data_IF_380087281015
#
_entry.id   IF_380087281015
#
_cell.length_a   1.000
_cell.length_b   1.000
_cell.length_c   1.000
_cell.angle_alpha   90.00
_cell.angle_beta   90.00
_cell.angle_gamma   90.00
#
_symmetry.space_group_name_H-M   'P 1'
#
loop_
_entity.id
_entity.type
_entity.pdbx_description
1 polymer ?
#
# COMPACT_ATOMS: atom_id res chain seq x y z
N UNK A 1 -37.30 -64.92 -40.14
CA UNK A 1 -37.77 -63.65 -39.74
C UNK A 1 -36.30 -63.03 -38.96
N UNK A 2 -35.87 -62.11 -39.60
CA UNK A 2 -35.94 -60.72 -39.68
C UNK A 2 -34.74 -60.21 -38.22
N UNK A 3 -34.15 -59.33 -38.12
CA UNK A 3 -32.89 -59.04 -38.66
C UNK A 3 -31.95 -58.72 -37.89
N UNK A 4 -30.73 -58.54 -38.19
CA UNK A 4 -29.27 -57.91 -38.43
C UNK A 4 -29.15 -56.15 -37.41
N UNK A 5 -28.47 -56.18 -36.96
CA UNK A 5 -27.19 -55.18 -37.10
C UNK A 5 -27.09 -54.27 -35.66
N UNK A 6 -25.58 -53.65 -35.58
CA UNK A 6 -25.08 -52.48 -34.75
C UNK A 6 -24.02 -52.80 -33.74
N UNK A 7 -23.48 -52.88 -33.04
CA UNK A 7 -22.12 -52.10 -32.13
C UNK A 7 -22.23 -51.04 -32.19
N UNK A 8 -22.38 -49.78 -31.23
CA UNK A 8 -21.95 -48.61 -31.41
C UNK A 8 -20.97 -48.58 -29.50
N UNK A 9 -19.88 -48.25 -29.90
CA UNK A 9 -19.32 -47.26 -29.06
C UNK A 9 -19.97 -45.95 -28.17
N UNK A 10 -19.75 -46.36 -26.96
CA UNK A 10 -20.20 -45.35 -26.29
C UNK A 10 -18.97 -44.11 -25.78
N UNK A 11 -18.33 -42.97 -26.57
CA UNK A 11 -17.44 -42.33 -25.75
C UNK A 11 -17.61 -41.68 -24.87
N UNK A 12 -17.45 -41.51 -24.06
CA UNK A 12 -17.35 -40.38 -22.49
C UNK A 12 -16.50 -39.06 -23.23
N UNK A 13 -17.31 -38.26 -23.18
CA UNK A 13 -17.21 -36.93 -23.46
C UNK A 13 -16.79 -36.27 -21.57
N UNK A 14 -15.28 -35.89 -21.11
CA UNK A 14 -15.15 -34.91 -20.65
C UNK A 14 -15.20 -33.62 -20.85
N UNK A 15 -15.90 -32.70 -20.56
CA UNK A 15 -16.68 -31.95 -20.67
C UNK A 15 -15.34 -30.93 -19.82
N UNK A 16 -14.38 -30.58 -20.63
CA UNK A 16 -13.53 -29.85 -19.61
C UNK A 16 -13.78 -28.12 -19.61
N UNK A 17 -14.84 -27.64 -18.57
CA UNK A 17 -15.06 -26.41 -18.86
C UNK A 17 -13.72 -25.42 -18.39
N UNK A 18 -13.79 -24.80 -19.18
CA UNK A 18 -12.45 -23.42 -19.53
C UNK A 18 -13.92 -22.43 -18.52
N UNK A 19 -13.16 -22.37 -17.27
CA UNK A 19 -13.10 -21.45 -16.67
C UNK A 19 -12.09 -20.03 -17.30
N UNK A 20 -12.43 -19.33 -18.38
CA UNK A 20 -11.65 -18.05 -18.80
C UNK A 20 -12.54 -16.84 -17.81
N UNK A 21 -11.55 -16.73 -16.96
CA UNK A 21 -11.68 -15.40 -15.83
C UNK A 21 -12.10 -14.38 -16.26
N UNK A 22 -13.56 -13.74 -16.71
CA UNK A 22 -13.91 -12.47 -17.34
C UNK A 22 -13.50 -11.14 -17.13
N UNK A 23 -12.35 -10.87 -17.49
CA UNK A 23 -11.63 -9.40 -17.07
C UNK A 23 -12.25 -8.94 -17.78
N UNK A 24 -13.62 -8.10 -17.68
CA UNK A 24 -14.31 -7.12 -17.72
C UNK A 24 -13.42 -5.82 -18.08
N UNK A 25 -12.62 -5.72 -19.27
CA UNK A 25 -12.07 -4.53 -19.49
C UNK A 25 -13.16 -3.52 -20.66
N UNK A 26 -13.99 -2.78 -20.33
CA UNK A 26 -14.37 -1.81 -20.79
C UNK A 26 -13.18 -0.85 -20.59
N UNK A 27 -13.13 0.21 -21.69
CA UNK A 27 -12.63 1.04 -22.26
C UNK A 27 -13.08 2.59 -21.56
N UNK A 28 -11.70 2.73 -20.52
CA UNK A 28 -11.94 4.28 -19.25
C UNK A 28 -11.75 5.11 -20.71
N UNK A 29 -12.75 5.88 -20.71
CA UNK A 29 -12.50 7.34 -20.72
C UNK A 29 -11.91 7.87 -19.74
N UNK A 30 -10.59 8.40 -18.84
CA UNK A 30 -10.17 8.86 -17.40
C UNK A 30 -9.77 7.89 -16.50
N UNK A 31 -9.24 6.51 -16.88
CA UNK A 31 -8.63 5.96 -15.74
C UNK A 31 -7.26 6.70 -15.31
N UNK A 32 -7.51 6.93 -13.71
CA UNK A 32 -6.42 7.57 -13.16
C UNK A 32 -5.54 6.72 -13.04
N UNK A 33 -4.09 7.07 -13.19
CA UNK A 33 -2.99 6.04 -12.82
C UNK A 33 -2.76 5.88 -11.32
N UNK A 34 -2.21 4.76 -10.62
CA UNK A 34 -2.33 4.91 -9.40
C UNK A 34 -1.13 5.46 -8.84
N UNK A 35 -0.05 5.73 -10.05
CA UNK A 35 1.03 6.66 -9.85
C UNK A 35 1.00 8.27 -9.16
N UNK A 36 -0.17 8.52 -9.40
CA UNK A 36 -0.57 10.02 -8.86
C UNK A 36 -0.97 9.73 -7.52
N UNK A 37 -1.49 8.87 -6.97
CA UNK A 37 -1.87 8.78 -5.58
C UNK A 37 -0.39 8.17 -4.57
N UNK A 38 0.48 7.61 -5.46
CA UNK A 38 1.82 7.28 -4.56
C UNK A 38 2.53 8.37 -4.76
N UNK A 39 2.43 9.11 -5.55
CA UNK A 39 3.64 10.59 -5.24
C UNK A 39 2.77 11.40 -4.70
N UNK A 40 3.51 12.49 -4.37
CA UNK A 40 3.27 13.97 -3.55
C UNK A 40 3.16 14.76 -4.40
N UNK A 41 2.34 15.82 -4.54
CA UNK A 41 2.40 17.09 -5.46
C UNK A 41 3.05 18.13 -4.73
N UNK A 42 3.39 19.31 -5.79
CA UNK A 42 3.75 20.46 -5.62
C UNK A 42 2.83 21.46 -6.10
N UNK A 43 2.59 22.61 -5.84
CA UNK A 43 2.02 23.53 -6.38
C UNK A 43 2.88 24.18 -7.29
N UNK A 44 2.53 25.02 -8.16
CA UNK A 44 3.74 25.75 -9.25
C UNK A 44 2.98 26.53 -9.95
N UNK A 45 4.27 27.34 -10.67
CA UNK A 45 3.75 28.74 -11.32
C UNK A 45 3.65 28.65 -12.36
N UNK A 46 3.98 29.40 -13.59
CA UNK A 46 3.26 29.77 -14.69
C UNK A 46 4.50 28.74 -15.59
N UNK A 47 5.80 28.86 -15.02
CA UNK A 47 7.05 28.22 -15.46
C UNK A 47 7.39 26.94 -14.77
N UNK A 48 5.94 26.12 -14.24
CA UNK A 48 6.18 24.50 -13.79
C UNK A 48 7.04 24.58 -12.18
N UNK A 49 7.66 25.74 -11.87
CA UNK A 49 9.06 25.51 -10.95
C UNK A 49 7.90 25.48 -9.49
N UNK A 50 8.35 24.52 -8.74
CA UNK A 50 7.68 24.58 -7.33
C UNK A 50 7.55 25.79 -6.79
N UNK A 51 6.52 25.99 -6.31
CA UNK A 51 5.98 27.41 -5.15
C UNK A 51 5.35 27.12 -4.10
N UNK A 52 5.77 28.05 -3.28
CA UNK A 52 5.07 27.90 -2.02
C UNK A 52 3.48 27.93 -1.76
N UNK A 53 2.94 26.80 -1.64
CA UNK A 53 1.26 26.83 -1.66
C UNK A 53 1.16 25.40 -1.13
N UNK A 54 -0.21 25.42 -0.41
CA UNK A 54 -0.97 23.55 0.06
C UNK A 54 -1.74 23.10 -1.08
N UNK A 55 -0.65 21.65 -1.64
CA UNK A 55 -1.20 21.27 -3.12
C UNK A 55 -2.84 21.38 -2.86
N UNK A 56 -3.35 21.21 -1.59
CA UNK A 56 -5.03 20.65 -1.26
C UNK A 56 -5.97 22.30 -1.92
N UNK A 57 -5.40 23.29 -2.13
CA UNK A 57 -5.48 24.57 -2.07
C UNK A 57 -4.93 25.14 -3.57
N UNK A 58 -4.14 24.83 -4.06
CA UNK A 58 -3.43 25.22 -5.44
C UNK A 58 -4.33 25.01 -6.61
N UNK A 59 -4.55 26.45 -7.69
CA UNK A 59 -5.06 25.61 -9.01
C UNK A 59 -3.86 25.18 -9.75
N UNK A 60 -3.14 25.08 -9.46
CA UNK A 60 -1.87 24.62 -10.37
C UNK A 60 -1.20 23.34 -9.89
N UNK A 61 -1.08 22.18 -9.97
CA UNK A 61 -0.11 21.02 -9.37
C UNK A 61 0.64 20.17 -10.18
N UNK A 62 1.65 19.67 -9.70
CA UNK A 62 1.74 18.35 -10.25
C UNK A 62 2.76 17.94 -9.30
N UNK A 63 3.00 16.65 -9.77
CA UNK A 63 3.59 15.30 -8.93
C UNK A 63 5.58 15.90 -8.39
N UNK A 64 5.78 15.72 -7.54
CA UNK A 64 7.36 16.25 -6.98
C UNK A 64 7.63 15.49 -8.33
N UNK A 65 9.09 16.41 -8.54
CA UNK A 65 10.59 15.28 -9.19
C UNK A 65 11.45 15.18 -8.78
N UNK A 66 12.49 14.68 -8.94
CA UNK A 66 13.76 14.06 -8.26
C UNK A 66 14.35 15.80 -8.35
N UNK A 67 14.92 16.18 -7.46
CA UNK A 67 15.63 17.63 -6.76
C UNK A 67 14.60 18.55 -6.85
N UNK A 68 13.23 18.64 -6.35
CA UNK A 68 12.25 19.68 -6.40
C UNK A 68 12.65 19.73 -4.65
N UNK A 69 12.22 21.44 -4.71
CA UNK A 69 12.28 21.27 -3.13
C UNK A 69 10.77 21.41 -2.76
N UNK A 70 10.20 20.99 -1.56
CA UNK A 70 9.11 20.84 -1.14
C UNK A 70 8.75 22.14 -0.14
N UNK A 71 7.90 22.99 -0.32
CA UNK A 71 7.45 24.32 0.24
C UNK A 71 6.56 23.82 1.59
N UNK A 72 6.37 22.89 1.67
CA UNK A 72 5.55 22.72 2.48
C UNK A 72 6.10 21.17 3.55
N UNK A 73 4.98 20.73 4.56
CA UNK A 73 4.93 19.51 5.36
C UNK A 73 3.52 18.90 5.68
N UNK A 74 3.52 17.81 5.88
CA UNK A 74 2.24 17.35 5.68
C UNK A 74 2.69 15.89 7.09
N UNK A 75 1.74 16.48 8.12
CA UNK A 75 1.95 15.62 9.56
C UNK A 75 0.79 15.42 10.19
N UNK A 76 1.21 14.53 10.69
CA UNK A 76 -0.50 14.21 11.73
C UNK A 76 -0.60 15.46 12.65
N UNK A 77 -1.69 15.17 13.05
CA UNK A 77 -2.26 16.17 13.89
C UNK A 77 -1.66 16.14 15.02
N UNK A 78 -1.76 17.59 16.25
CA UNK A 78 -1.16 17.64 17.33
C UNK A 78 -1.81 16.76 18.15
N UNK A 79 -0.92 16.22 19.14
CA UNK A 79 -1.89 15.17 20.11
C UNK A 79 -2.79 16.01 21.03
N UNK A 80 -2.49 17.37 21.19
CA UNK A 80 -3.07 18.62 22.27
C UNK A 80 -3.90 19.65 21.09
N UNK A 81 -4.62 20.14 20.72
CA UNK A 81 -4.73 21.68 20.85
C UNK A 81 -4.39 22.56 21.51
N UNK A 82 -3.80 22.36 22.55
CA UNK A 82 -2.97 23.33 22.87
C UNK A 82 -1.59 23.43 22.96
N UNK A 83 -0.71 22.26 22.28
CA UNK A 83 0.14 22.30 21.78
C UNK A 83 0.67 23.12 20.62
N UNK A 84 1.80 23.43 20.65
CA UNK A 84 2.71 25.24 20.44
C UNK A 84 4.04 24.94 19.48
N UNK A 85 4.39 25.74 18.75
CA UNK A 85 5.45 25.97 18.23
C UNK A 85 5.64 24.35 17.19
N UNK A 86 6.80 23.43 17.77
CA UNK A 86 6.93 22.09 16.71
C UNK A 86 6.03 21.07 17.28
N UNK A 87 5.47 21.02 18.49
CA UNK A 87 4.26 20.18 18.62
C UNK A 87 3.29 20.41 17.95
N UNK A 88 2.89 21.50 18.01
CA UNK A 88 1.90 21.60 16.64
C UNK A 88 1.42 21.29 15.41
N UNK A 89 3.12 20.79 14.80
CA UNK A 89 3.48 20.25 13.68
C UNK A 89 3.70 18.49 13.91
N UNK A 90 2.71 18.22 14.97
CA UNK A 90 2.24 16.80 14.84
C UNK A 90 3.79 15.75 15.42
N UNK A 91 3.77 14.48 16.00
CA UNK A 91 4.63 13.74 16.51
C UNK A 91 5.60 13.18 15.19
N UNK A 92 5.04 13.50 13.69
CA UNK A 92 5.59 12.87 12.59
C UNK A 92 5.11 13.39 11.21
N UNK A 93 6.34 13.36 10.47
CA UNK A 93 6.20 14.15 9.27
C UNK A 93 5.82 12.91 8.34
N UNK A 94 5.52 13.05 6.62
CA UNK A 94 5.52 12.25 5.76
C UNK A 94 5.35 12.68 4.64
N UNK A 95 6.87 12.05 3.58
CA UNK A 95 6.74 12.39 2.50
C UNK A 95 6.68 11.32 1.40
N UNK A 96 6.32 11.34 0.27
CA UNK A 96 5.99 10.37 -0.72
C UNK A 96 6.75 10.77 -2.02
N UNK A 97 7.91 10.62 -2.71
CA UNK A 97 8.40 10.92 -4.05
C UNK A 97 9.34 9.47 -4.47
N UNK A 98 9.38 9.96 -5.73
CA UNK A 98 10.40 8.53 -6.49
C UNK A 98 11.74 9.02 -6.64
N UNK A 99 12.04 7.64 -6.46
CA UNK A 99 13.50 8.08 -6.62
C UNK A 99 14.36 7.58 -7.80
N UNK A 100 15.33 8.41 -7.75
CA UNK A 100 16.08 8.47 -9.20
C UNK A 100 16.56 6.77 -9.88
N UNK A 101 16.91 5.86 -8.90
CA UNK A 101 16.93 4.66 -9.13
C UNK A 101 15.41 4.31 -9.40
N UNK A 102 15.90 3.11 -10.50
CA UNK A 102 14.31 2.37 -11.14
C UNK A 102 14.62 0.87 -11.03
N UNK A 103 13.53 0.05 -10.45
CA UNK A 103 13.13 -1.58 -10.58
C UNK A 103 13.74 -1.36 -12.36
N UNK A 104 14.02 -2.94 -12.17
CA UNK A 104 13.93 -3.43 -13.54
C UNK A 104 13.36 -5.00 -13.55
N UNK A 105 12.46 -5.38 -14.64
CA UNK A 105 12.18 -6.65 -14.72
C UNK A 105 13.23 -7.81 -15.91
N UNK A 106 13.05 -8.88 -16.23
CA UNK A 106 14.14 -9.90 -16.62
C UNK A 106 14.22 -9.42 -18.25
N UNK A 107 12.91 -8.56 -18.60
CA UNK A 107 12.87 -7.83 -20.25
C UNK A 107 13.10 -6.75 -20.24
N UNK A 108 14.08 -6.08 -19.25
CA UNK A 108 13.93 -4.76 -18.84
C UNK A 108 13.52 -3.55 -19.20
N UNK A 109 12.15 -4.33 -18.51
CA UNK A 109 11.21 -3.29 -18.21
C UNK A 109 11.17 -2.29 -17.08
N UNK A 110 11.90 -1.22 -17.28
CA UNK A 110 11.48 0.04 -16.27
C UNK A 110 10.26 -0.38 -15.45
N UNK A 111 10.57 -0.05 -14.09
CA UNK A 111 9.39 0.46 -13.18
C UNK A 111 9.62 1.43 -11.63
N UNK A 112 9.17 2.59 -11.78
CA UNK A 112 9.18 3.45 -10.56
C UNK A 112 9.81 3.02 -9.69
N UNK A 113 10.29 3.76 -8.91
CA UNK A 113 10.56 3.05 -7.38
C UNK A 113 10.09 4.77 -6.75
N UNK A 114 8.96 4.48 -5.29
CA UNK A 114 8.46 5.40 -4.98
C UNK A 114 8.79 5.28 -3.43
N UNK A 115 9.81 6.64 -2.72
CA UNK A 115 10.27 6.13 -1.41
C UNK A 115 9.08 6.93 -0.59
N UNK A 116 8.02 6.48 0.38
CA UNK A 116 7.00 7.12 1.30
C UNK A 116 8.24 6.97 2.69
N UNK A 117 8.46 7.98 3.13
CA UNK A 117 8.78 8.62 4.34
C UNK A 117 8.66 9.15 5.40
N UNK A 118 8.26 8.45 6.29
CA UNK A 118 7.83 9.19 7.89
C UNK A 118 8.82 9.18 8.71
N UNK A 119 9.00 10.49 9.07
CA UNK A 119 10.21 10.93 9.79
C UNK A 119 9.97 11.70 11.48
N UNK A 120 10.61 11.04 12.49
CA UNK A 120 10.13 11.45 13.82
C UNK A 120 10.72 12.12 14.09
N UNK A 121 10.93 13.54 15.26
CA UNK A 121 11.59 14.18 15.87
C UNK A 121 12.10 13.56 17.03
N UNK A 122 13.47 13.56 17.15
CA UNK A 122 13.85 13.23 18.71
C UNK A 122 13.35 13.62 19.85
N UNK A 123 13.01 12.42 21.02
CA UNK A 123 12.13 12.85 22.62
C UNK A 123 12.75 13.94 22.84
N UNK A 124 13.83 14.39 23.19
CA UNK A 124 14.05 15.75 23.34
C UNK A 124 14.58 16.76 22.59
N UNK A 125 14.01 16.38 21.31
CA UNK A 125 14.68 17.97 20.37
C UNK A 125 13.28 17.91 19.37
N UNK A 126 11.96 18.20 19.93
CA UNK A 126 10.79 17.87 18.91
C UNK A 126 10.60 18.95 17.89
N UNK A 127 11.69 19.71 17.47
CA UNK A 127 11.47 20.55 16.20
C UNK A 127 12.86 20.23 15.29
N UNK A 128 13.32 18.84 15.76
CA UNK A 128 14.59 18.55 14.82
C UNK A 128 14.19 17.20 13.93
N UNK A 129 13.19 17.74 12.86
CA UNK A 129 12.98 16.66 12.02
C UNK A 129 13.68 17.02 10.63
N UNK A 130 13.90 15.77 10.08
CA UNK A 130 14.55 15.74 8.13
C UNK A 130 16.15 15.57 8.07
N UNK A 131 16.36 14.36 9.51
CA UNK A 131 17.31 13.71 9.22
C UNK A 131 17.16 12.40 9.44
N UNK A 132 17.01 11.44 8.18
CA UNK A 132 16.76 10.17 8.30
C UNK A 132 17.79 9.22 9.06
N UNK A 133 16.72 8.82 10.38
CA UNK A 133 17.30 7.94 11.23
C UNK A 133 16.98 6.40 11.04
N UNK A 134 17.66 5.99 12.56
CA UNK A 134 17.15 4.24 12.94
C UNK A 134 15.60 4.76 13.22
N UNK A 135 14.79 5.77 13.62
CA UNK A 135 13.69 6.07 14.37
C UNK A 135 12.83 6.18 13.47
N UNK A 136 12.97 6.39 12.01
CA UNK A 136 11.96 6.61 11.02
C UNK A 136 11.64 5.14 10.54
N UNK A 137 10.47 5.35 9.58
CA UNK A 137 9.88 4.95 8.94
C UNK A 137 10.14 4.66 7.12
N UNK A 138 10.26 3.91 6.38
CA UNK A 138 10.70 4.38 4.83
C UNK A 138 9.99 2.78 4.15
N UNK A 139 8.50 3.26 3.11
CA UNK A 139 8.38 2.17 2.78
C UNK A 139 8.70 2.79 1.23
N UNK A 140 9.14 1.30 0.31
CA UNK A 140 9.65 1.60 -0.88
C UNK A 140 8.20 0.61 -1.77
N UNK A 141 7.98 1.84 -2.57
CA UNK A 141 7.19 0.79 -3.50
C UNK A 141 7.28 0.88 -4.57
N UNK A 142 6.95 -0.01 -5.77
CA UNK A 142 7.16 0.01 -7.21
C UNK A 142 5.86 0.02 -7.54
N UNK A 143 5.81 0.98 -8.99
CA UNK A 143 4.83 0.89 -9.70
C UNK A 143 4.83 0.34 -11.09
N UNK A 144 4.38 -0.55 -11.48
CA UNK A 144 4.06 -1.85 -12.61
C UNK A 144 3.23 -1.34 -13.20
N UNK A 145 3.14 -2.03 -14.81
CA UNK A 145 2.16 -1.97 -15.89
C UNK A 145 0.81 -2.09 -15.57
N UNK A 146 0.25 -3.08 -14.33
CA UNK A 146 -1.06 -3.88 -13.88
C UNK A 146 -0.92 -3.11 -12.15
N UNK A 147 0.09 -3.00 -11.86
CA UNK A 147 -0.26 -2.76 -9.98
C UNK A 147 1.15 -2.37 -9.72
N UNK A 148 0.63 -1.09 -8.66
CA UNK A 148 1.85 -0.72 -7.97
C UNK A 148 1.91 -2.12 -6.34
N UNK A 149 3.38 -2.11 -6.22
CA UNK A 149 3.37 -2.94 -4.69
C UNK A 149 4.08 -2.14 -3.44
N UNK A 150 4.09 -2.53 -2.19
CA UNK A 150 4.82 -2.29 -1.53
C UNK A 150 5.65 -3.10 -1.71
N UNK A 151 7.30 -3.12 -1.93
CA UNK A 151 8.35 -4.34 -2.47
C UNK A 151 9.84 -4.09 -1.06
N UNK A 152 9.62 -3.06 -0.40
CA UNK A 152 10.32 -2.85 0.69
C UNK A 152 10.27 -1.94 1.67
N UNK A 153 10.57 -1.72 3.06
CA UNK A 153 10.81 -1.26 4.30
C UNK A 153 11.79 -1.13 5.41
N UNK A 154 12.30 0.00 5.58
CA UNK A 154 13.23 0.40 6.83
C UNK A 154 11.86 0.48 7.83
N UNK A 155 12.12 -0.12 8.70
CA UNK A 155 11.22 -0.14 10.05
C UNK A 155 12.13 -0.09 11.62
N UNK A 156 12.16 0.64 12.08
CA UNK A 156 12.75 0.53 13.48
C UNK A 156 14.71 -0.29 13.31
N UNK A 157 15.13 0.21 12.18
CA UNK A 157 16.60 -0.09 11.99
C UNK A 157 16.63 -1.55 11.43
N UNK A 158 15.17 -2.20 10.94
CA UNK A 158 15.03 -3.50 10.37
C UNK A 158 14.78 -3.37 9.28
N UNK A 159 15.65 -4.01 8.09
CA UNK A 159 14.77 -4.17 6.50
C UNK A 159 14.23 -5.20 6.73
N UNK A 160 12.68 -5.06 5.66
CA UNK A 160 11.63 -5.82 4.77
C UNK A 160 11.78 -5.94 3.78
N UNK A 161 11.97 -6.90 3.46
CA UNK A 161 11.64 -7.64 1.61
C UNK A 161 10.37 -7.67 1.63
N UNK A 162 9.69 -7.70 1.05
CA UNK A 162 7.68 -8.50 0.45
C UNK A 162 7.92 -8.70 -0.91
N UNK A 163 8.30 -10.38 -0.96
CA UNK A 163 8.55 -11.08 -2.35
C UNK A 163 6.97 -11.62 -2.57
N UNK A 164 6.42 -11.60 -3.62
CA UNK A 164 5.42 -12.65 -4.18
C UNK A 164 5.50 -13.34 -5.14
N UNK A 165 4.36 -14.19 -5.58
CA UNK A 165 4.63 -15.74 -6.33
C UNK A 165 5.75 -15.86 -7.51
N UNK A 166 6.29 -13.98 -8.01
CA UNK A 166 7.15 -14.27 -8.82
C UNK A 166 8.70 -14.99 -8.72
N UNK A 167 8.47 -15.12 -7.26
CA UNK A 167 10.28 -15.06 -6.38
C UNK A 167 10.15 -16.82 -6.13
N UNK A 168 8.98 -17.79 -6.43
CA UNK A 168 9.41 -18.81 -6.70
C UNK A 168 9.53 -19.34 -8.06
N UNK A 169 9.50 -18.49 -9.19
CA UNK A 169 10.10 -18.48 -10.52
C UNK A 169 11.32 -17.90 -10.68
N UNK A 170 12.83 -18.99 -11.12
CA UNK A 170 13.65 -18.82 -11.06
C UNK A 170 14.21 -17.79 -12.22
N UNK A 171 13.64 -17.94 -13.32
CA UNK A 171 13.68 -16.82 -14.50
C UNK A 171 13.24 -15.31 -13.94
N UNK A 172 12.44 -15.58 -12.83
CA UNK A 172 12.26 -13.96 -12.13
C UNK A 172 13.26 -13.14 -11.19
N UNK A 173 14.33 -11.94 -11.41
CA UNK A 173 15.18 -11.78 -11.01
C UNK A 173 15.67 -10.70 -10.72
N UNK A 174 14.74 -9.50 -11.31
CA UNK A 174 14.28 -8.14 -11.28
C UNK A 174 13.13 -7.55 -10.14
N UNK A 175 12.69 -6.68 -10.08
CA UNK A 175 11.35 -6.26 -9.41
C UNK A 175 10.65 -7.11 -9.73
N UNK A 176 9.94 -7.49 -10.58
CA UNK A 176 8.87 -8.89 -11.18
C UNK A 176 8.37 -9.50 -9.73
N UNK A 177 9.43 -10.12 -9.18
CA UNK A 177 9.51 -11.14 -7.84
C UNK A 177 8.91 -10.38 -6.44
N UNK A 178 8.89 -9.11 -6.35
CA UNK A 178 8.71 -7.99 -5.46
C UNK A 178 6.90 -7.53 -5.52
N UNK A 179 6.33 -7.77 -7.09
CA UNK A 179 5.26 -7.22 -7.32
C UNK A 179 3.85 -7.96 -6.89
N UNK A 180 2.79 -7.76 -6.77
CA UNK A 180 1.32 -8.32 -6.72
C UNK A 180 1.40 -8.72 -5.21
N UNK A 181 2.27 -8.37 -4.42
CA UNK A 181 2.14 -8.68 -2.49
C UNK A 181 1.04 -7.69 -1.71
N UNK A 182 1.68 -6.32 -1.19
CA UNK A 182 0.27 -5.48 -1.13
C UNK A 182 0.27 -4.71 -2.11
N UNK A 183 -0.77 -4.87 -2.92
CA UNK A 183 -0.65 -4.44 -4.69
C UNK A 183 -2.03 -3.08 -4.32
N UNK A 184 -1.49 -2.44 -5.29
CA UNK A 184 -3.28 -1.35 -5.25
C UNK A 184 -3.11 -1.34 -7.27
N UNK A 185 -4.10 -1.46 -7.61
CA UNK A 185 -4.79 -1.14 -9.18
C UNK A 185 -3.86 -0.50 -9.68
N UNK A 186 -3.28 -0.46 -10.96
CA UNK A 186 -3.06 -0.22 -12.00
C UNK A 186 -3.83 1.33 -12.20
N UNK A 187 -5.11 0.72 -12.45
CA UNK A 187 -6.14 2.03 -12.69
C UNK A 187 -7.11 1.62 -11.37
N UNK A 188 -6.83 3.28 -10.34
CA UNK A 188 -7.54 4.00 -9.65
C UNK A 188 -9.59 3.40 -10.42
N UNK A 189 -10.09 2.78 -9.21
CA UNK A 189 -11.63 2.66 -9.31
C UNK A 189 -12.28 4.28 -9.58
N UNK A 190 -13.42 3.93 -10.70
CA UNK A 190 -14.47 5.07 -10.32
C UNK A 190 -15.06 5.34 -8.78
N UNK A 191 -15.32 6.32 -8.60
CA UNK A 191 -15.78 7.60 -7.61
C UNK A 191 -16.96 6.06 -6.74
N UNK A 192 -16.83 5.44 -5.58
CA UNK A 192 -17.23 4.57 -5.20
C UNK A 192 -17.69 2.84 -5.33
N UNK A 193 -16.78 2.54 -6.58
CA UNK A 193 -16.38 1.46 -6.55
C UNK A 193 -15.79 0.53 -5.72
N UNK A 194 -15.73 -0.04 -5.57
CA UNK A 194 -14.89 -1.48 -4.95
C UNK A 194 -13.99 -2.44 -6.14
N UNK A 195 -12.50 -2.42 -5.77
CA UNK A 195 -12.00 -3.68 -6.35
C UNK A 195 -11.30 -4.31 -5.26
N UNK A 196 -10.52 -5.77 -5.24
CA UNK A 196 -10.37 -6.47 -4.85
C UNK A 196 -9.23 -7.79 -5.30
N UNK A 197 -8.96 -8.30 -4.52
CA UNK A 197 -7.59 -9.07 -5.28
C UNK A 197 -7.29 -9.92 -4.38
N UNK A 198 -6.27 -11.38 -4.56
CA UNK A 198 -5.80 -12.06 -4.03
C UNK A 198 -4.21 -12.47 -3.87
N UNK A 199 -3.94 -12.09 -3.40
CA UNK A 199 -2.35 -11.82 -3.43
C UNK A 199 -1.01 -12.62 -2.51
N UNK A 200 -0.82 -14.08 -2.70
CA UNK A 200 0.63 -14.54 -2.83
C UNK A 200 1.78 -13.43 -1.97
N UNK A 201 2.10 -13.30 -0.84
CA UNK A 201 3.52 -12.65 -0.51
C UNK A 201 4.17 -13.38 0.75
N UNK A 202 5.03 -13.14 0.95
CA UNK A 202 6.10 -13.04 2.21
C UNK A 202 6.65 -12.30 2.52
N UNK A 203 7.32 -11.50 3.96
CA UNK A 203 7.82 -10.58 4.18
C UNK A 203 9.07 -11.43 4.51
N UNK A 204 9.90 -10.71 4.20
CA UNK A 204 11.21 -11.27 5.01
C UNK A 204 12.17 -10.02 5.51
N UNK A 205 12.64 -10.44 6.90
CA UNK A 205 13.62 -9.56 7.74
C UNK A 205 14.91 -9.97 7.03
N UNK A 206 15.88 -8.69 7.50
CA UNK A 206 16.70 -8.46 7.22
C UNK A 206 17.98 -7.34 8.01
N UNK A 207 19.13 -7.83 8.68
CA UNK A 207 19.54 -6.61 9.36
C UNK A 207 20.06 -5.68 8.08
N UNK A 208 20.50 -4.65 8.33
CA UNK A 208 20.69 -3.44 7.56
C UNK A 208 22.55 -4.02 6.65
N UNK A 209 23.16 -4.43 7.74
CA UNK A 209 24.30 -4.94 7.64
C UNK A 209 24.50 -6.41 6.42
N UNK A 210 23.33 -7.38 6.38
CA UNK A 210 22.77 -8.13 5.73
C UNK A 210 22.36 -8.74 4.93
N UNK A 211 22.04 -7.57 4.22
CA UNK A 211 21.88 -7.46 2.49
C UNK A 211 22.74 -8.01 1.47
N UNK A 212 22.75 -8.98 1.17
CA UNK A 212 23.54 -9.21 0.04
C UNK A 212 22.67 -9.83 -1.28
N UNK A 213 23.35 -9.75 -2.29
CA UNK A 213 22.27 -11.15 -3.46
C UNK A 213 22.70 -12.54 -2.95
N UNK A 214 23.98 -12.68 -2.42
CA UNK A 214 23.98 -13.97 -1.74
C UNK A 214 23.18 -14.39 -0.61
N UNK A 215 22.69 -13.67 0.12
CA UNK A 215 21.81 -13.40 1.48
C UNK A 215 20.33 -13.57 1.01
N UNK A 216 20.04 -13.08 -0.42
CA UNK A 216 18.93 -13.45 -1.13
C UNK A 216 18.76 -13.53 -2.25
N UNK A 217 18.91 -14.41 -2.92
CA UNK A 217 18.87 -15.02 -4.11
C UNK A 217 17.82 -14.75 -4.86
N UNK A 218 18.05 -14.95 -5.82
CA UNK A 218 17.16 -14.58 -7.32
C UNK A 218 15.51 -15.09 -6.84
N UNK A 219 15.82 -16.78 -6.39
CA UNK A 219 14.61 -17.51 -6.44
C UNK A 219 14.75 -18.19 -5.02
N UNK A 220 13.64 -18.25 -4.75
CA UNK A 220 13.56 -19.56 -4.06
C UNK A 220 12.11 -20.23 -4.14
N UNK A 221 12.06 -21.62 -4.75
CA UNK A 221 10.77 -22.42 -5.10
C UNK A 221 10.63 -23.07 -3.84
N UNK A 222 10.88 -23.02 -2.70
CA UNK A 222 10.56 -23.76 -1.30
C UNK A 222 10.07 -22.60 -0.36
N UNK A 223 10.26 -21.39 -0.90
CA UNK A 223 9.57 -20.29 -0.58
C UNK A 223 8.11 -20.21 -0.09
N UNK A 224 7.32 -20.28 1.08
CA UNK A 224 6.14 -20.77 1.59
C UNK A 224 5.31 -19.33 1.55
N UNK A 225 4.40 -18.74 0.69
CA UNK A 225 3.67 -17.85 0.39
C UNK A 225 2.44 -17.68 1.43
N UNK A 226 2.26 -16.70 2.10
CA UNK A 226 0.96 -16.42 2.66
C UNK A 226 -0.15 -15.40 1.25
N UNK A 227 -1.02 -16.37 1.08
CA UNK A 227 -2.18 -15.80 0.22
C UNK A 227 -2.98 -14.72 0.84
N UNK A 228 -3.03 -13.55 1.09
CA UNK A 228 -3.63 -12.59 1.30
C UNK A 228 -5.08 -11.86 0.85
N UNK A 229 -5.94 -11.16 1.29
CA UNK A 229 -6.76 -10.26 0.39
C UNK A 229 -6.65 -8.97 0.34
N UNK A 230 -6.81 -8.05 -0.09
CA UNK A 230 -6.79 -7.13 -0.16
C UNK A 230 -8.28 -6.51 -1.17
N UNK A 231 -8.55 -5.21 -0.43
CA UNK A 231 -9.96 -4.45 -1.46
C UNK A 231 -9.41 -3.27 -1.05
N UNK A 232 -10.16 -2.57 -2.44
CA UNK A 232 -9.58 -1.27 -2.20
C UNK A 232 -10.94 0.02 -2.51
N UNK A 233 -11.28 0.75 -2.31
CA UNK A 233 -12.78 1.68 -2.58
C UNK A 233 -12.27 3.02 -2.96
N UNK A 234 -12.51 3.76 -4.19
CA UNK A 234 -12.09 5.12 -4.30
C UNK A 234 -13.45 6.05 -3.92
N UNK A 235 -13.29 7.28 -2.59
CA UNK A 235 -14.21 7.53 -1.52
C UNK A 235 -14.03 8.96 -1.72
N UNK A 236 -15.02 9.72 -0.99
CA UNK A 236 -14.83 11.08 -0.87
C UNK A 236 -14.44 11.32 0.66
N UNK A 237 -13.77 11.27 1.10
CA UNK A 237 -13.09 11.37 2.67
C UNK A 237 -12.77 12.51 3.32
N UNK A 238 -13.72 12.64 4.36
CA UNK A 238 -13.12 14.62 5.29
C UNK A 238 -12.11 13.74 6.29
N UNK A 239 -11.08 14.67 6.34
CA UNK A 239 -9.72 14.52 7.16
C UNK A 239 -9.84 15.51 7.89
N UNK A 240 -8.95 14.97 9.21
CA UNK A 240 -8.50 16.08 10.17
C UNK A 240 -9.03 15.59 11.51
N UNK A 241 -9.42 16.72 12.32
CA UNK A 241 -9.58 16.43 14.07
C UNK A 241 -10.77 16.02 14.26
N UNK A 242 -11.11 14.98 15.04
CA UNK A 242 -12.71 15.37 15.41
C UNK A 242 -13.46 15.86 15.45
N UNK A 243 -14.06 16.13 14.81
CA UNK A 243 -14.84 17.38 15.14
C UNK A 243 -14.53 19.04 14.48
N UNK A 244 -13.54 18.63 13.75
CA UNK A 244 -13.02 20.39 13.24
C UNK A 244 -12.70 19.05 11.39
N UNK A 245 -13.44 18.60 10.91
CA UNK A 245 -13.01 17.52 9.69
C UNK A 245 -12.61 18.81 8.29
N UNK A 246 -11.90 18.19 7.51
CA UNK A 246 -11.84 19.02 6.27
C UNK A 246 -12.67 19.02 5.27
N UNK A 247 -12.73 19.35 4.45
CA UNK A 247 -14.02 19.24 3.27
C UNK A 247 -13.27 17.88 2.29
N UNK A 248 -14.44 17.45 1.59
CA UNK A 248 -13.83 16.30 1.48
C UNK A 248 -12.88 16.11 0.33
N UNK A 249 -11.98 15.31 0.19
CA UNK A 249 -11.40 15.06 -0.59
C UNK A 249 -10.64 13.35 -1.47
N UNK A 250 -10.64 13.54 -2.55
CA UNK A 250 -10.53 12.17 -3.44
C UNK A 250 -9.70 11.22 -2.90
N UNK A 251 -10.43 9.99 -2.60
CA UNK A 251 -9.05 9.00 -1.99
C UNK A 251 -9.25 7.47 -2.18
N UNK A 252 -8.40 7.07 -2.32
CA UNK A 252 -8.00 5.73 -2.96
C UNK A 252 -7.55 5.08 -1.17
N UNK A 253 -8.83 4.64 -0.35
CA UNK A 253 -8.58 3.31 0.80
C UNK A 253 -8.35 2.34 0.38
N UNK A 254 -7.34 1.54 0.64
CA UNK A 254 -6.24 0.32 0.51
C UNK A 254 -6.57 -0.53 2.04
N UNK A 255 -7.49 -1.78 1.67
CA UNK A 255 -7.68 -2.53 3.13
C UNK A 255 -7.04 -4.08 2.48
N UNK A 256 -5.72 -4.04 3.40
CA UNK A 256 -5.54 -5.43 3.17
C UNK A 256 -5.74 -6.29 4.28
N UNK A 257 -5.88 -7.73 4.36
CA UNK A 257 -5.72 -9.12 5.55
C UNK A 257 -5.00 -9.79 4.78
N UNK A 258 -4.36 -9.63 5.94
CA UNK A 258 -2.80 -11.08 6.17
C UNK A 258 -3.54 -12.32 5.54
N UNK A 259 -4.84 -12.85 5.98
CA UNK A 259 -5.34 -14.14 5.35
C UNK A 259 -6.13 -14.13 4.50
N UNK A 260 -6.52 -15.01 3.62
CA UNK A 260 -6.87 -15.38 2.65
C UNK A 260 -8.13 -16.33 3.80
N UNK A 261 -9.73 -16.31 3.35
CA UNK A 261 -10.34 -17.86 4.02
C UNK A 261 -10.51 -18.67 2.96
N UNK A 262 -10.98 -20.08 3.23
CA UNK A 262 -11.16 -21.21 2.84
C UNK A 262 -11.91 -21.11 0.90
N UNK A 263 -13.07 -20.13 1.01
CA UNK A 263 -13.62 -19.84 -0.31
C UNK A 263 -12.27 -18.79 -1.55
N UNK A 264 -11.44 -18.02 -0.55
CA UNK A 264 -10.49 -17.61 -1.93
C UNK A 264 -10.86 -16.24 -2.19
N UNK A 265 -11.59 -15.69 -1.25
CA UNK A 265 -12.32 -14.36 -1.62
C UNK A 265 -12.52 -13.44 0.01
N UNK A 266 -12.60 -13.94 0.97
CA UNK A 266 -12.92 -13.41 2.42
C UNK A 266 -11.19 -13.52 3.29
N UNK A 267 -11.35 -12.24 4.09
CA UNK A 267 -10.57 -12.30 4.91
C UNK A 267 -10.20 -13.75 5.74
N UNK A 268 -9.66 -14.67 5.62
CA UNK A 268 -9.65 -15.90 6.67
C UNK A 268 -9.73 -15.38 8.19
N UNK A 269 -8.41 -16.41 8.82
CA UNK A 269 -8.59 -15.55 10.35
C UNK A 269 -7.57 -14.55 10.91
N UNK A 270 -7.46 -13.24 9.71
CA UNK A 270 -7.33 -12.60 9.97
C UNK A 270 -7.45 -12.12 11.24
N UNK A 271 -7.36 -11.97 12.06
CA UNK A 271 -7.31 -10.86 13.22
C UNK A 271 -6.92 -9.26 13.66
N UNK A 272 -6.14 -8.96 12.76
CA UNK A 272 -5.63 -7.25 12.09
C UNK A 272 -5.75 -7.04 10.94
N UNK A 273 -5.98 -5.69 10.49
CA UNK A 273 -5.45 -4.99 9.17
C UNK A 273 -5.25 -3.88 9.62
N UNK A 274 -4.96 -3.00 8.11
CA UNK A 274 -3.95 -1.68 8.25
C UNK A 274 -4.68 -1.12 7.13
N UNK A 275 -5.31 0.16 7.47
CA UNK A 275 -6.02 0.85 6.39
C UNK A 275 -5.56 2.23 6.09
N UNK A 276 -4.89 2.01 4.65
CA UNK A 276 -4.04 3.04 3.85
C UNK A 276 -4.82 3.99 2.90
N UNK A 277 -5.13 5.27 3.47
CA UNK A 277 -5.87 6.52 2.89
C UNK A 277 -4.73 7.18 1.76
N UNK A 278 -4.64 7.00 0.40
CA UNK A 278 -3.70 7.84 -0.36
C UNK A 278 -4.81 8.81 -1.08
N UNK A 279 -4.56 10.39 -1.20
CA UNK A 279 -4.64 11.09 -2.38
C UNK A 279 -3.82 11.41 -3.20
N UNK A 280 -4.32 12.16 -4.30
CA UNK A 280 -3.51 12.83 -5.73
C UNK A 280 -2.54 13.70 -4.88
N UNK A 281 -2.90 14.37 -3.83
CA UNK A 281 -2.21 15.91 -3.81
C UNK A 281 -0.97 15.59 -2.28
N UNK A 282 -1.41 14.70 -1.14
CA UNK A 282 -0.31 14.45 -0.55
C UNK A 282 0.13 13.12 -0.87
N UNK A 283 -0.30 11.86 -2.14
CA UNK A 283 0.93 10.37 -2.02
C UNK A 283 0.28 9.42 -1.26
N UNK A 284 1.23 8.94 -0.99
CA UNK A 284 0.67 7.64 -0.21
C UNK A 284 0.99 7.75 1.51
N UNK A 285 -0.48 7.14 1.71
CA UNK A 285 -0.35 7.10 3.38
C UNK A 285 -1.10 8.24 3.49
N UNK A 286 -1.79 8.76 3.18
CA UNK A 286 -2.13 10.12 4.02
C UNK A 286 -2.60 10.07 5.05
N UNK A 287 -3.39 9.07 5.57
CA UNK A 287 -3.75 8.77 6.72
C UNK A 287 -3.71 6.79 7.05
N UNK A 288 -3.18 6.81 7.74
CA UNK A 288 -3.48 5.50 8.59
C UNK A 288 -4.19 4.90 9.47
N UNK A 289 -4.34 3.85 9.89
CA UNK A 289 -5.51 3.58 10.66
C UNK A 289 -4.87 1.97 10.97
N UNK A 290 -4.91 1.73 12.09
CA UNK A 290 -4.99 0.18 12.42
C UNK A 290 -5.92 -0.53 13.10
N UNK A 291 -6.92 -1.87 12.38
CA UNK A 291 -8.04 -2.00 12.88
C UNK A 291 -7.72 -3.56 13.25
N UNK A 292 -8.26 -4.24 14.70
CA UNK A 292 -8.27 -5.40 15.56
C UNK A 292 -9.57 -5.94 15.31
N UNK A 293 -9.68 -7.43 15.43
CA UNK A 293 -11.15 -8.25 15.71
C UNK A 293 -11.19 -8.20 17.04
N UNK A 294 -12.15 -8.25 17.57
CA UNK A 294 -13.18 -8.50 18.97
C UNK A 294 -11.92 -10.03 19.50
N UNK A 295 -11.78 -10.87 18.85
CA UNK A 295 -10.58 -11.97 19.21
C UNK A 295 -9.82 -11.54 19.13
N UNK A 296 -8.73 -11.29 18.78
CA UNK A 296 -7.78 -10.92 18.96
C UNK A 296 -6.70 -10.57 20.31
N UNK A 297 -5.54 -11.08 20.53
CA UNK A 297 -4.58 -11.85 21.45
C UNK A 297 -4.19 -10.35 22.41
N UNK A 298 -4.49 -9.27 22.17
CA UNK A 298 -4.02 -7.90 22.29
C UNK A 298 -5.35 -7.03 23.24
N UNK A 299 -5.53 -6.66 24.44
CA UNK A 299 -6.56 -5.78 24.98
C UNK A 299 -7.07 -4.93 23.48
N UNK A 300 -8.14 -5.18 22.71
CA UNK A 300 -8.46 -4.48 21.49
C UNK A 300 -9.21 -3.51 22.18
N UNK A 301 -10.03 -3.60 23.19
CA UNK A 301 -10.81 -2.55 23.90
C UNK A 301 -10.28 -1.40 24.55
N UNK A 302 -8.83 -1.97 25.52
CA UNK A 302 -8.25 -0.47 25.58
C UNK A 302 -7.47 0.00 25.01
N UNK A 303 -7.06 -0.85 23.37
CA UNK A 303 -6.21 0.12 22.39
C UNK A 303 -7.61 0.87 21.96
N UNK A 304 -9.02 0.40 21.47
CA UNK A 304 -9.93 1.20 20.43
C UNK A 304 -10.15 2.45 21.04
N UNK A 305 -10.35 2.55 22.82
CA UNK A 305 -10.54 3.21 23.50
C UNK A 305 -9.62 4.34 23.20
N UNK A 306 -8.64 4.09 23.43
CA UNK A 306 -6.91 4.79 23.39
C UNK A 306 -7.06 5.97 21.92
N UNK A 307 -7.71 4.82 21.09
CA UNK A 307 -7.46 6.04 19.84
C UNK A 307 -8.90 6.80 19.45
N UNK A 308 -9.83 6.41 20.26
CA UNK A 308 -10.98 6.94 19.86
C UNK A 308 -10.84 8.52 20.97
N UNK A 309 -10.43 8.47 21.95
CA UNK A 309 -9.59 9.02 22.75
C UNK A 309 -8.81 10.29 22.56
N UNK A 310 -8.76 10.03 20.98
CA UNK A 310 -6.93 11.10 20.43
C UNK A 310 -8.06 12.06 19.60
N UNK A 311 -7.73 13.17 19.66
CA UNK A 311 -8.64 13.93 18.51
C UNK A 311 -7.93 14.18 17.49
N UNK A 312 -6.65 13.35 17.07
CA UNK A 312 -5.99 13.58 16.00
C UNK A 312 -6.59 12.95 14.75
N UNK A 313 -7.16 12.52 14.82
CA UNK A 313 -8.16 11.61 13.96
C UNK A 313 -9.97 11.94 13.65
N UNK A 314 -10.17 12.24 12.10
CA UNK A 314 -11.77 12.40 12.30
C UNK A 314 -12.43 10.66 12.21
N UNK A 315 -13.32 11.16 12.03
CA UNK A 315 -14.29 9.77 12.01
C UNK A 315 -13.93 8.58 10.87
N UNK A 316 -13.47 6.99 11.06
CA UNK A 316 -13.18 6.26 9.85
C UNK A 316 -13.81 6.54 8.62
N UNK A 317 -13.59 5.96 7.43
CA UNK A 317 -14.34 5.96 6.31
C UNK A 317 -15.49 4.55 6.38
N UNK A 318 -16.64 4.95 5.88
CA UNK A 318 -17.52 3.57 6.13
C UNK A 318 -17.59 2.90 4.58
N UNK A 319 -16.81 1.84 4.58
CA UNK A 319 -17.16 1.05 3.24
C UNK A 319 -18.06 -0.07 3.13
N UNK A 320 -19.34 0.34 3.51
CA UNK A 320 -20.56 -0.81 3.86
C UNK A 320 -20.70 -1.58 2.40
N UNK A 321 -21.22 -2.44 2.58
CA UNK A 321 -21.11 -3.63 1.08
C UNK A 321 -21.01 -4.51 1.20
N UNK A 322 -21.57 -5.66 0.10
CA UNK A 322 -20.78 -6.74 0.00
C UNK A 322 -19.81 -6.42 -1.13
N UNK A 323 -18.61 -7.29 -0.76
CA UNK A 323 -17.46 -6.94 -1.61
C UNK A 323 -17.44 -8.14 -2.54
N UNK A 324 -17.34 -9.17 -1.95
CA UNK A 324 -17.10 -10.44 -2.61
C UNK A 324 -18.35 -11.00 -2.54
N UNK A 325 -19.13 -12.49 -2.97
CA UNK A 325 -20.16 -13.68 -2.43
C UNK A 325 -20.07 -13.79 -0.87
N UNK A 326 -18.47 -14.13 -0.49
CA UNK A 326 -18.42 -14.46 0.72
C UNK A 326 -18.11 -13.51 2.10
N UNK A 327 -17.61 -12.13 1.58
CA UNK A 327 -17.37 -11.18 2.09
C UNK A 327 -17.73 -9.82 2.35
N UNK A 328 -18.52 -9.54 3.48
CA UNK A 328 -19.27 -8.06 3.67
C UNK A 328 -18.87 -7.33 4.23
N UNK A 329 -18.85 -5.85 4.50
CA UNK A 329 -18.39 -4.93 5.38
C UNK A 329 -19.56 -4.13 6.28
N UNK A 330 -19.55 -4.22 6.84
CA UNK A 330 -20.64 -2.97 7.82
C UNK A 330 -19.64 -1.62 7.30
N UNK A 331 -21.19 -0.90 8.41
CA UNK A 331 -20.75 0.89 8.58
C UNK A 331 -19.59 0.72 9.55
N UNK A 332 -19.17 1.57 9.59
CA UNK A 332 -18.30 2.03 10.44
C UNK A 332 -19.43 2.65 11.67
N UNK A 333 -19.42 2.55 12.81
CA UNK A 333 -20.43 2.98 13.98
C UNK A 333 -19.55 3.50 14.98
N UNK A 334 -19.96 4.95 14.89
CA UNK A 334 -19.28 5.45 16.39
C UNK A 334 -20.08 5.56 17.50
N UNK A 335 -19.89 4.23 18.40
CA UNK A 335 -19.99 3.87 19.38
C UNK A 335 -19.55 4.99 20.70
N UNK A 336 -19.99 5.82 20.88
CA UNK A 336 -19.63 7.18 21.73
C UNK A 336 -20.06 6.77 23.12
N UNK A 337 -20.77 5.97 23.27
CA UNK A 337 -21.22 5.08 24.53
C UNK A 337 -20.11 3.54 25.41
N UNK A 338 -19.45 3.16 24.24
CA UNK A 338 -18.21 2.47 24.44
C UNK A 338 -16.99 3.14 23.94
N UNK A 339 -16.94 4.15 23.53
CA UNK A 339 -15.96 5.38 23.65
C UNK A 339 -14.96 4.21 22.49
N UNK A 340 -15.65 3.86 21.14
CA UNK A 340 -15.14 3.02 20.26
C UNK A 340 -15.51 3.77 18.70
N UNK A 341 -14.73 3.50 18.12
CA UNK A 341 -15.36 3.43 16.80
C UNK A 341 -15.74 1.69 15.94
N UNK A 342 -16.30 1.25 15.90
CA UNK A 342 -16.83 -0.51 15.34
C UNK A 342 -17.38 -0.22 13.62
N UNK A 343 -16.38 -1.39 13.68
CA UNK A 343 -17.50 -2.24 12.55
C UNK A 343 -17.74 -3.20 12.45
N UNK A 344 -18.72 -4.22 11.45
CA UNK A 344 -18.72 -5.40 11.13
C UNK A 344 -18.00 -6.26 10.14
N UNK A 345 -17.90 -7.23 10.26
CA UNK A 345 -17.09 -8.01 9.44
C UNK A 345 -17.85 -8.96 9.43
N UNK A 346 -18.30 -9.72 7.86
CA UNK A 346 -19.47 -11.02 7.83
C UNK A 346 -18.52 -11.61 7.02
N UNK A 347 -18.16 -12.87 7.00
CA UNK A 347 -17.61 -13.81 6.20
C UNK A 347 -18.37 -14.97 6.00
N UNK A 348 -18.79 -15.65 5.06
CA UNK A 348 -19.43 -17.13 4.36
C UNK A 348 -18.62 -18.15 4.14
N UNK A 349 -18.28 -19.44 4.85
CA UNK A 349 -17.36 -20.42 4.30
C UNK A 349 -18.00 -20.80 3.09
N UNK A 350 -17.48 -22.08 3.03
CA UNK A 350 -18.24 -23.39 1.76
C UNK A 350 -19.11 -23.89 2.08
N UNK A 351 -19.68 -23.94 3.29
CA UNK A 351 -20.66 -24.52 3.88
C UNK A 351 -22.00 -23.69 4.18
N UNK A 352 -21.93 -22.54 3.53
CA UNK A 352 -22.80 -21.46 3.54
C UNK A 352 -22.78 -21.06 4.75
N UNK A 353 -21.84 -21.34 6.51
CA UNK A 353 -22.23 -20.75 7.68
C UNK A 353 -21.33 -19.79 7.49
N UNK A 354 -22.37 -18.35 8.49
CA UNK A 354 -21.56 -17.22 8.43
C UNK A 354 -21.03 -16.68 9.58
N UNK A 355 -19.62 -16.34 9.34
CA UNK A 355 -18.91 -15.79 10.60
C UNK A 355 -19.44 -14.02 11.02
N UNK A 356 -19.37 -13.52 11.83
CA UNK A 356 -19.25 -11.79 11.99
C UNK A 356 -18.41 -12.16 13.13
N UNK A 357 -17.56 -11.00 13.00
CA UNK A 357 -16.87 -10.38 14.09
C UNK A 357 -17.13 -8.76 14.02
N UNK A 358 -16.76 -8.31 15.50
CA UNK A 358 -16.76 -6.70 15.46
C UNK A 358 -15.54 -6.41 15.16
N UNK A 359 -14.80 -5.02 14.02
CA UNK A 359 -13.38 -5.37 14.18
C UNK A 359 -13.63 -3.55 14.97
N UNK A 360 -12.26 -3.16 15.55
CA UNK A 360 -12.54 -1.56 16.03
C UNK A 360 -11.39 -1.01 15.59
N UNK A 361 -10.95 0.23 15.32
CA UNK A 361 -9.99 0.97 15.40
C UNK A 361 -9.05 0.93 16.35
N UNK A 362 -7.80 0.98 16.37
CA UNK A 362 -7.06 0.56 17.31
C UNK A 362 -5.60 1.56 17.95
N UNK A 363 -5.73 2.45 16.56
CA UNK A 363 -4.83 3.44 16.49
C UNK A 363 -5.38 4.19 14.59
N UNK A 364 -4.49 5.29 15.13
CA UNK A 364 -5.02 6.57 13.90
C UNK A 364 -3.80 7.21 13.87
N UNK A 365 -3.33 7.53 12.06
CA UNK A 365 -2.52 8.75 11.74
C UNK A 365 -2.95 9.59 11.01
N UNK A 366 -3.27 10.80 11.35
CA UNK A 366 -3.92 11.54 9.73
C UNK A 366 -2.65 12.45 9.87
N UNK A 367 -2.80 12.51 8.35
CA UNK A 367 -0.75 13.29 7.75
C UNK A 367 -1.42 14.65 7.16
N UNK A 368 -3.04 14.92 6.75
CA UNK A 368 -3.39 15.68 6.58
C UNK A 368 -3.24 17.60 6.74
N UNK A 369 -2.37 17.54 8.14
CA UNK A 369 -2.05 18.64 8.45
C UNK A 369 -0.98 19.00 7.51
N UNK A 370 -1.36 20.34 6.49
CA UNK A 370 -0.08 20.57 5.65
C UNK A 370 0.11 22.11 6.56
N UNK A 371 1.95 22.55 6.38
CA UNK A 371 2.07 23.71 7.36
C UNK A 371 3.28 23.98 5.81
N UNK A 372 3.19 25.50 5.59
CA UNK A 372 4.20 25.90 4.90
C UNK A 372 5.35 25.58 5.73
N UNK A 373 6.77 25.24 5.18
CA UNK A 373 7.82 25.30 5.44
C UNK A 373 8.97 26.56 4.82
N UNK A 374 9.92 26.74 5.46
CA UNK A 374 11.26 26.86 4.16
C UNK A 374 11.47 25.60 3.62
N UNK A 375 11.72 25.97 1.95
CA UNK A 375 12.29 25.14 0.79
C UNK A 375 12.82 23.82 1.26
N UNK A 376 12.51 22.55 1.34
CA UNK A 376 13.52 21.55 2.31
C UNK A 376 13.33 20.55 0.79
N UNK A 377 14.82 19.70 0.91
CA UNK A 377 15.12 19.13 -0.02
C UNK A 377 14.65 17.75 0.75
N UNK A 378 13.45 16.47 0.58
CA UNK A 378 13.70 15.47 1.01
C UNK A 378 14.57 14.27 0.36
N UNK A 379 14.77 14.58 -0.93
CA UNK A 379 15.77 13.66 -1.77
C UNK A 379 17.01 14.20 -1.10
N UNK A 380 17.74 14.85 -0.72
CA UNK A 380 18.58 15.12 -0.16
C UNK A 380 19.01 14.53 1.61
N UNK A 381 17.77 14.09 1.92
CA UNK A 381 17.65 13.39 3.60
C UNK A 381 17.23 12.07 3.43
N UNK A 382 16.58 11.25 2.30
CA UNK A 382 16.91 10.24 2.09
C UNK A 382 16.82 9.92 0.52
N UNK A 383 17.82 8.83 0.67
CA UNK A 383 18.33 8.73 -0.68
C UNK A 383 18.31 6.96 -0.70
N UNK A 384 18.61 6.71 -2.33
CA UNK A 384 18.82 5.23 -2.42
C UNK A 384 19.95 4.45 -1.65
N UNK A 385 20.67 5.43 -1.57
CA UNK A 385 22.19 4.50 -0.58
C UNK A 385 21.47 4.92 1.00
N UNK A 386 20.97 4.68 1.77
CA UNK A 386 20.30 4.56 2.66
C UNK A 386 19.33 3.66 2.61
N UNK A 387 18.79 3.30 1.87
CA UNK A 387 18.68 1.69 1.52
C UNK A 387 19.11 0.63 1.66
N UNK A 388 20.79 1.32 1.19
CA UNK A 388 21.80 0.34 0.68
C UNK A 388 21.87 0.14 -0.85
N UNK A 389 22.92 -0.68 -1.27
CA UNK A 389 23.23 -0.26 -2.85
C UNK A 389 22.41 -1.78 -3.42
N UNK A 390 22.96 -3.01 -2.26
CA UNK A 390 22.25 -4.32 -2.40
C UNK A 390 21.07 -4.26 -2.36
N UNK A 391 20.34 -3.72 -1.58
CA UNK A 391 18.85 -3.38 -1.09
C UNK A 391 18.32 -2.72 -2.43
N UNK A 392 18.81 -1.65 -3.31
CA UNK A 392 18.31 -1.03 -4.33
C UNK A 392 18.69 -2.08 -5.28
N UNK A 393 19.34 -2.77 -5.27
CA UNK A 393 20.05 -3.81 -6.63
C UNK A 393 18.82 -5.34 -6.25
N UNK A 394 18.60 -5.29 -5.17
CA UNK A 394 17.30 -6.54 -5.55
C UNK A 394 16.33 -6.36 -6.42
N UNK A 395 15.93 -5.14 -6.79
CA UNK A 395 14.50 -4.61 -7.43
C UNK A 395 15.60 -4.40 -9.26
N UNK A 396 16.57 -4.14 -9.49
CA UNK A 396 16.95 -4.88 -10.66
C UNK A 396 17.38 -5.90 -11.57
N UNK A 397 17.27 -6.17 -12.76
CA UNK A 397 17.76 -7.32 -13.71
C UNK A 397 18.84 -6.95 -14.36
N UNK A 398 20.02 -8.14 -14.23
CA UNK A 398 21.55 -7.89 -15.07
C UNK A 398 21.33 -8.21 -16.14
N UNK A 399 19.46 -7.94 -16.88
CA UNK A 399 19.55 -8.33 -18.22
C UNK A 399 20.62 -7.11 -19.40
N UNK A 400 20.67 -6.05 -18.90
CA UNK A 400 21.24 -5.15 -19.28
C UNK A 400 22.88 -5.55 -19.57
N UNK A 401 22.76 -6.39 -18.85
CA UNK A 401 24.73 -7.14 -18.85
C UNK A 401 24.87 -7.88 -19.70
N UNK A 402 24.14 -8.73 -20.60
CA UNK A 402 24.14 -10.03 -21.32
C UNK A 402 24.54 -9.66 -22.61
N UNK A 403 24.01 -8.07 -22.97
CA UNK A 403 24.14 -8.07 -24.50
C UNK A 403 25.14 -7.25 -25.03
N UNK A 404 26.05 -7.16 -24.18
CA UNK A 404 27.60 -6.82 -24.27
C UNK A 404 28.81 -7.91 -24.35
N UNK A 405 28.19 -9.38 -23.65
CA UNK A 405 29.37 -10.13 -23.17
C UNK A 405 29.40 -10.66 -25.30
N UNK A 406 30.46 -10.19 -25.38
CA UNK A 406 31.52 -10.92 -26.51
C UNK A 406 30.66 -12.44 -26.69
N UNK A 407 30.46 -12.92 -27.69
CA UNK A 407 30.49 -14.50 -27.63
C UNK A 407 32.08 -14.90 -27.91
N UNK A 408 33.12 -15.43 -27.16
CA UNK A 408 33.86 -15.82 -27.26
C UNK A 408 34.34 -16.52 -28.26
N UNK A 409 34.99 -16.16 -29.57
CA UNK A 409 35.31 -16.78 -30.42
C UNK A 409 35.55 -18.13 -30.17
N UNK A 410 34.78 -19.35 -30.56
CA UNK A 410 35.07 -20.47 -30.64
C UNK A 410 36.55 -20.68 -31.57
N UNK A 411 37.69 -21.05 -30.85
CA UNK A 411 38.79 -21.18 -31.80
C UNK A 411 38.91 -22.87 -31.88
#
# INVERSE_FOLDING_TARGET
>A
MTKAFVFSLTALAIGSANVSGAVNAEAATGSTDIYDYMVMNVCVGSDGSPIKGNPLECSQQRDIRPGDRIPYVHADFPASPKDTGCKALGMSRRYAFPLKAQGSDEAGQAYPLIAAWTDYPPAGAPCDFGTFDARDTATLLAVGPKSASLVGAHHHGGWFLTIGAGYQDSRKAGVSRFMNTWSFPRNVPAMGETGWGIFKRRTERFAASSISRQAFPASNAASSLTSTVQFWKRIQFRYGLKGSESRPIDTLLHIPFTKVSETGDAPGESRGSEHFYLTKELGYVTRWESWARDDANKDVMALARKAYSSPACSMPATIAGQVTPHFKVGAVVDDSAAGVYRQQITTTNRAGQKTTHDWFMTGCHDFTNVSAVAPYDPFAKLTEDDFGPDFIRQFQSDAGNRRNGRVPARK
#
